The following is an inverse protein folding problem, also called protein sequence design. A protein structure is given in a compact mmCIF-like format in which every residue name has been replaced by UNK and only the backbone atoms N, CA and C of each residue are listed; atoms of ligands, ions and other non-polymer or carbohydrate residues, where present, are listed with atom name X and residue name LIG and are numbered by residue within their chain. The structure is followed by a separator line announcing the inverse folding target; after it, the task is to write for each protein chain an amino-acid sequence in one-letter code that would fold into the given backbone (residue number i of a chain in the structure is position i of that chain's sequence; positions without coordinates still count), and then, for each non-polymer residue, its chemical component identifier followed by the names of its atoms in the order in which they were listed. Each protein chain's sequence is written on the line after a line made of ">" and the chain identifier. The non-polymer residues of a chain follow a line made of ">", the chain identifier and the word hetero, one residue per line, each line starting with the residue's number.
data_IF_905523074372
#
_entry.id   IF_905523074372
#
_cell.length_a   1.000
_cell.length_b   1.000
_cell.length_c   1.000
_cell.angle_alpha   90.00
_cell.angle_beta   90.00
_cell.angle_gamma   90.00
#
_symmetry.space_group_name_H-M   'P 1'
#
loop_
_entity.id
_entity.type
_entity.pdbx_description
1 polymer ?
#
# COMPACT_ATOMS: atom_id res chain seq x y z
N UNK A 1 -10.81 19.59 -11.13
CA UNK A 1 -9.00 19.72 -10.69
C UNK A 1 -8.51 19.28 -11.80
N UNK A 2 -8.70 17.81 -13.02
CA UNK A 2 -7.57 18.15 -14.08
C UNK A 2 -7.33 19.26 -15.39
N UNK A 3 -8.31 19.66 -15.36
CA UNK A 3 -8.81 20.78 -15.97
C UNK A 3 -7.81 22.20 -15.81
N UNK A 4 -7.85 21.98 -14.29
CA UNK A 4 -7.09 23.07 -14.02
C UNK A 4 -5.39 22.97 -13.75
N UNK A 5 -4.78 21.59 -13.90
CA UNK A 5 -3.77 20.98 -13.54
C UNK A 5 -3.67 21.11 -11.95
N UNK A 6 -4.45 20.27 -11.26
CA UNK A 6 -4.48 19.99 -9.91
C UNK A 6 -4.50 18.65 -10.02
N UNK A 7 -3.44 18.08 -9.43
CA UNK A 7 -2.88 16.03 -9.50
C UNK A 7 -3.78 15.69 -8.16
N UNK A 8 -4.74 14.82 -8.56
CA UNK A 8 -5.84 13.95 -7.49
C UNK A 8 -4.97 12.44 -7.06
N UNK A 9 -5.22 12.51 -5.45
CA UNK A 9 -4.59 11.73 -5.04
C UNK A 9 -6.01 10.35 -4.04
N UNK A 10 -5.37 9.43 -4.63
CA UNK A 10 -6.90 8.43 -4.10
C UNK A 10 -6.12 7.97 -2.20
N UNK A 11 -6.14 8.03 -1.49
CA UNK A 11 -5.93 7.31 -0.04
C UNK A 11 -7.34 6.05 0.12
N UNK A 12 -6.69 4.89 -0.01
CA UNK A 12 -7.90 3.67 0.41
C UNK A 12 -7.00 2.97 1.37
N UNK A 13 -7.80 2.58 2.25
CA UNK A 13 -7.15 1.28 3.47
C UNK A 13 -8.31 -0.02 3.24
N UNK A 14 -7.00 -0.91 3.16
CA UNK A 14 -7.92 -2.30 3.22
C UNK A 14 -7.68 -2.82 4.18
N UNK A 15 -8.48 -3.89 4.51
CA UNK A 15 -9.17 -4.72 5.79
C UNK A 15 -9.27 -3.92 7.24
N UNK A 16 -9.89 -3.13 6.86
CA UNK A 16 -10.97 -2.47 7.97
C UNK A 16 -11.60 -3.59 9.25
N UNK A 17 -12.13 -3.33 10.12
CA UNK A 17 -13.00 -4.40 10.90
C UNK A 17 -14.69 -4.24 9.62
N UNK A 18 -14.75 -5.75 9.60
CA UNK A 18 -15.92 -5.50 8.72
C UNK A 18 -15.71 -5.90 7.32
N UNK A 19 -14.39 -5.13 6.75
CA UNK A 19 -14.07 -5.99 5.13
C UNK A 19 -14.17 -7.27 4.91
N UNK A 20 -14.53 -7.75 3.96
CA UNK A 20 -14.94 -8.78 3.34
C UNK A 20 -13.63 -8.87 2.05
N UNK A 21 -13.07 -10.13 1.34
CA UNK A 21 -12.91 -10.09 -0.05
C UNK A 21 -13.35 -9.67 -1.04
N UNK A 22 -14.89 -9.29 -0.93
CA UNK A 22 -15.70 -8.85 -1.58
C UNK A 22 -15.11 -7.25 -1.72
N UNK A 23 -15.54 -6.56 -0.68
CA UNK A 23 -15.66 -5.52 -0.48
C UNK A 23 -14.40 -4.68 -0.76
N UNK A 24 -13.02 -5.60 -0.22
CA UNK A 24 -11.51 -5.13 -0.90
C UNK A 24 -11.73 -4.61 -2.17
N UNK A 25 -12.14 -6.10 -3.53
CA UNK A 25 -11.96 -5.91 -4.60
C UNK A 25 -13.12 -4.88 -4.93
N UNK A 26 -14.03 -4.40 -4.34
CA UNK A 26 -15.13 -3.14 -4.62
C UNK A 26 -13.97 -1.88 -4.51
N UNK A 27 -13.13 -1.94 -3.18
CA UNK A 27 -12.65 -0.80 -3.14
C UNK A 27 -11.45 -0.40 -4.13
N UNK A 28 -10.87 -1.36 -4.33
CA UNK A 28 -9.45 -1.77 -5.55
C UNK A 28 -10.21 -1.10 -7.23
N UNK A 29 -11.54 -1.79 -7.45
CA UNK A 29 -12.04 -1.24 -8.80
C UNK A 29 -12.55 -0.05 -8.58
N UNK A 30 -13.22 0.45 -7.63
CA UNK A 30 -13.11 1.79 -7.36
C UNK A 30 -12.34 3.05 -7.76
N UNK A 31 -10.83 2.29 -7.14
CA UNK A 31 -9.99 3.16 -7.33
C UNK A 31 -9.39 3.35 -8.71
N UNK A 32 -9.68 2.11 -9.08
CA UNK A 32 -8.80 2.03 -10.84
C UNK A 32 -9.57 2.54 -11.82
N UNK A 33 -11.06 2.78 -11.26
CA UNK A 33 -12.20 3.03 -12.67
C UNK A 33 -12.61 4.70 -12.27
N UNK A 34 -12.09 5.44 -10.97
CA UNK A 34 -11.66 6.51 -11.16
C UNK A 34 -10.62 7.25 -11.45
N UNK A 35 -10.86 8.93 -12.12
CA UNK A 35 -9.70 9.86 -12.73
C UNK A 35 -8.27 9.85 -12.09
N UNK A 36 -8.31 9.39 -10.63
CA UNK A 36 -7.05 9.53 -9.89
C UNK A 36 -5.69 9.77 -10.68
N UNK A 37 -4.62 10.57 -10.04
CA UNK A 37 -3.40 10.42 -10.38
C UNK A 37 -2.11 10.04 -9.83
N UNK A 38 -2.76 9.78 -8.69
CA UNK A 38 -1.78 8.69 -7.97
C UNK A 38 -2.83 7.94 -6.38
N UNK A 39 -2.22 7.11 -6.55
CA UNK A 39 -3.46 6.41 -5.19
C UNK A 39 -2.15 5.43 -4.40
N UNK A 40 -2.26 5.44 -3.11
CA UNK A 40 -2.01 4.58 -2.24
C UNK A 40 -2.72 4.01 -1.59
N UNK A 41 -2.30 2.39 -1.16
CA UNK A 41 -3.36 1.25 -0.75
C UNK A 41 -2.65 1.15 0.37
N UNK A 42 -2.85 1.73 1.51
CA UNK A 42 -2.43 0.96 2.89
C UNK A 42 -3.06 -0.42 3.37
N UNK A 43 -2.56 -0.72 4.14
CA UNK A 43 -3.15 -2.35 5.64
C UNK A 43 -3.48 -1.50 6.14
N UNK A 44 -4.75 -1.26 6.89
CA UNK A 44 -5.59 -1.05 7.99
C UNK A 44 -4.39 -1.48 9.52
N UNK A 45 -3.45 -0.50 9.78
CA UNK A 45 -2.96 -0.57 11.08
C UNK A 45 -3.60 0.12 12.20
N UNK A 46 -3.68 -0.66 13.63
CA UNK A 46 -4.18 0.18 14.79
C UNK A 46 -3.36 1.38 15.61
N UNK A 47 -3.36 2.49 15.45
CA UNK A 47 -2.63 3.17 15.96
C UNK A 47 -2.58 2.92 17.90
N UNK A 48 -1.86 3.78 18.82
CA UNK A 48 -2.34 4.23 20.11
C UNK A 48 -2.81 5.39 20.16
N UNK A 49 -3.63 5.31 20.67
CA UNK A 49 -5.08 6.30 21.27
C UNK A 49 -6.49 6.30 20.74
N UNK A 50 -6.14 5.52 19.10
CA UNK A 50 -7.35 4.88 18.52
C UNK A 50 -8.48 4.06 19.11
N UNK A 51 -9.33 4.07 18.96
CA UNK A 51 -10.61 2.61 19.43
C UNK A 51 -10.09 1.59 19.09
N UNK A 52 -10.06 1.09 17.81
CA UNK A 52 -9.84 0.24 17.17
C UNK A 52 -8.51 -0.79 17.30
N UNK A 53 -7.09 0.56 17.73
CA UNK A 53 -6.05 -0.51 18.91
C UNK A 53 -6.47 -0.49 20.03
N UNK A 54 -7.18 0.10 20.86
CA UNK A 54 -7.69 0.03 21.96
C UNK A 54 -8.47 -1.58 22.36
N UNK A 55 -9.42 -1.72 21.51
CA UNK A 55 -9.94 -3.11 20.90
C UNK A 55 -8.80 -4.68 20.49
N UNK A 56 -8.12 -4.02 19.88
CA UNK A 56 -7.07 -5.03 19.15
C UNK A 56 -5.78 -5.15 20.54
N UNK A 57 -5.65 -4.67 21.20
CA UNK A 57 -4.25 -4.35 22.30
C UNK A 57 -4.98 -4.98 23.62
N UNK A 58 -5.90 -5.40 23.54
CA UNK A 58 -7.03 -5.64 24.65
C UNK A 58 -5.86 -5.63 26.25
N UNK A 59 -5.46 -6.89 26.41
CA UNK A 59 -4.87 -7.34 27.90
C UNK A 59 -3.15 -7.66 27.21
N UNK A 60 -2.64 -7.37 26.27
CA UNK A 60 -1.39 -7.05 25.66
C UNK A 60 -0.90 -6.12 26.38
N UNK A 61 0.45 -6.06 26.47
CA UNK A 61 1.42 -5.04 27.30
C UNK A 61 1.99 -4.25 25.89
N UNK A 62 1.93 -2.94 25.69
CA UNK A 62 2.80 -2.24 24.87
C UNK A 62 4.28 -2.51 25.01
N UNK A 63 4.56 -3.28 25.99
CA UNK A 63 6.55 -3.93 25.28
C UNK A 63 6.36 -5.10 24.52
N UNK A 64 4.88 -5.99 24.09
CA UNK A 64 5.09 -7.02 23.37
C UNK A 64 4.89 -6.56 21.87
N UNK A 65 4.53 -5.37 21.79
CA UNK A 65 3.97 -4.63 20.49
C UNK A 65 5.64 -4.44 19.28
N UNK A 66 5.37 -5.17 18.08
CA UNK A 66 6.38 -4.83 17.13
C UNK A 66 6.37 -3.69 16.43
N UNK A 67 6.81 -2.52 17.13
CA UNK A 67 6.12 -1.21 15.84
C UNK A 67 6.81 -1.32 14.60
N UNK A 68 7.79 -1.96 14.44
CA UNK A 68 8.36 -2.15 12.83
C UNK A 68 7.42 -2.29 12.37
N UNK A 69 6.48 -3.00 12.49
CA UNK A 69 5.45 -4.02 11.71
C UNK A 69 3.96 -2.78 11.29
N UNK A 70 4.11 -1.39 12.08
CA UNK A 70 2.58 -0.91 12.03
C UNK A 70 3.02 0.11 11.33
N UNK A 71 3.32 -0.14 9.72
CA UNK A 71 4.25 0.11 8.35
C UNK A 71 3.10 0.52 7.50
N UNK A 72 1.58 0.41 7.93
CA UNK A 72 0.55 0.45 6.72
C UNK A 72 0.84 -0.58 5.87
N UNK A 73 2.07 -1.71 5.55
CA UNK A 73 1.94 -2.25 4.61
C UNK A 73 1.99 -4.29 5.66
N UNK A 74 2.12 -4.23 6.63
CA UNK A 74 2.22 -5.53 6.91
C UNK A 74 0.57 -5.70 7.91
N UNK A 75 -0.16 -6.51 7.70
CA UNK A 75 -1.28 -7.29 8.19
C UNK A 75 -1.16 -7.57 9.58
N UNK A 76 -1.31 -6.68 10.63
CA UNK A 76 -1.12 -6.72 11.97
C UNK A 76 -2.37 -6.97 13.06
N UNK A 77 -3.83 -6.04 12.29
CA UNK A 77 -4.56 -6.41 12.71
C UNK A 77 -5.98 -7.31 11.25
N UNK A 78 -6.16 -8.27 11.53
CA UNK A 78 -6.76 -9.22 10.38
C UNK A 78 -8.14 -9.61 11.02
N UNK A 79 -9.63 -9.29 10.81
CA UNK A 79 -10.31 -9.99 11.02
C UNK A 79 -11.07 -10.81 10.28
N UNK A 80 -12.44 -11.51 10.28
CA UNK A 80 -12.97 -12.12 9.19
C UNK A 80 -12.26 -13.41 8.94
N UNK A 81 -12.54 -13.71 7.78
CA UNK A 81 -11.85 -14.88 6.65
C UNK A 81 -10.79 -14.55 6.20
N UNK A 82 -10.54 -12.89 6.20
CA UNK A 82 -8.90 -12.96 5.22
C UNK A 82 -7.88 -13.21 6.14
N UNK A 83 -6.88 -13.93 5.98
CA UNK A 83 -5.70 -13.99 6.65
C UNK A 83 -4.80 -13.02 5.91
N UNK A 84 -3.54 -12.22 7.10
CA UNK A 84 -2.87 -11.44 6.77
C UNK A 84 -1.65 -11.40 5.50
N UNK A 85 -1.19 -12.38 4.96
CA UNK A 85 -0.73 -13.03 3.45
C UNK A 85 -2.23 -12.65 2.30
N UNK A 86 -2.95 -12.68 2.97
CA UNK A 86 -4.28 -12.58 1.42
C UNK A 86 -4.45 -10.96 1.26
N UNK A 87 -4.28 -10.17 2.92
CA UNK A 87 -4.82 -8.70 2.82
C UNK A 87 -3.39 -7.92 2.05
N UNK A 88 -2.08 -8.40 2.70
CA UNK A 88 -0.95 -8.25 1.71
C UNK A 88 -0.80 -8.42 0.45
N UNK A 89 -1.57 -9.46 -0.09
CA UNK A 89 -1.32 -10.19 -1.46
C UNK A 89 -2.77 -8.65 -2.35
N UNK A 90 -3.52 -8.17 -1.35
CA UNK A 90 -4.77 -7.73 -2.44
C UNK A 90 -3.86 -6.20 -2.15
N UNK A 91 -3.36 -5.43 -1.42
CA UNK A 91 -2.37 -4.57 -1.66
C UNK A 91 -1.78 -4.02 -2.56
N UNK A 92 -0.68 -5.23 -3.20
CA UNK A 92 0.17 -5.45 -4.54
C UNK A 92 -0.36 -5.54 -5.70
N UNK A 93 -1.70 -6.72 -5.73
CA UNK A 93 -2.57 -6.48 -6.54
C UNK A 93 -3.44 -5.23 -7.15
N UNK A 94 -4.24 -4.32 -5.55
CA UNK A 94 -4.42 -3.00 -5.94
C UNK A 94 -3.61 -1.82 -6.61
N UNK A 95 -2.41 -1.68 -6.00
CA UNK A 95 -0.92 -1.29 -6.79
C UNK A 95 -0.86 -1.69 -8.18
N UNK A 96 -0.41 -2.60 -8.40
CA UNK A 96 -0.14 -3.15 -10.02
C UNK A 96 -1.64 -2.95 -10.84
N UNK A 97 -2.94 -3.25 -10.29
CA UNK A 97 -3.63 -2.57 -11.29
C UNK A 97 -4.01 -1.23 -11.43
N UNK A 98 -3.80 -0.24 -10.37
CA UNK A 98 -3.60 1.27 -10.41
C UNK A 98 -2.35 1.72 -11.59
N UNK A 99 -0.93 1.22 -11.11
CA UNK A 99 0.21 2.15 -11.76
C UNK A 99 0.21 1.61 -13.24
N UNK A 100 -0.11 0.00 -13.36
CA UNK A 100 -0.06 -0.70 -14.79
C UNK A 100 -1.31 -0.12 -15.73
N UNK A 101 -1.94 0.67 -15.43
CA UNK A 101 -2.71 1.60 -16.29
C UNK A 101 -1.96 2.31 -17.41
N UNK A 102 -2.04 2.11 -18.91
CA UNK A 102 -0.71 2.57 -19.88
C UNK A 102 -0.90 4.37 -19.42
N UNK A 103 -1.72 5.23 -19.33
CA UNK A 103 -1.62 6.13 -18.84
C UNK A 103 -1.05 6.78 -17.75
N UNK A 104 -1.21 5.99 -16.84
CA UNK A 104 -0.57 6.27 -15.45
C UNK A 104 0.58 5.85 -15.69
N UNK A 105 1.01 4.95 -16.26
CA UNK A 105 2.29 4.13 -16.16
C UNK A 105 3.14 5.36 -17.20
N UNK A 106 2.31 6.21 -18.33
CA UNK A 106 3.03 6.93 -19.11
C UNK A 106 3.28 8.01 -17.77
N UNK A 107 2.20 8.34 -17.35
CA UNK A 107 2.28 10.04 -16.11
C UNK A 107 3.61 9.58 -15.23
N UNK A 108 3.72 8.48 -14.84
CA UNK A 108 4.66 8.32 -13.82
C UNK A 108 6.07 8.21 -14.63
N UNK A 109 6.48 7.48 -15.97
CA UNK A 109 7.70 7.64 -15.98
C UNK A 109 8.01 9.09 -17.08
N UNK A 110 7.17 9.19 -17.97
CA UNK A 110 7.59 10.72 -18.12
C UNK A 110 7.54 11.69 -16.97
N UNK A 111 7.94 11.41 -15.85
CA UNK A 111 8.06 12.49 -14.51
C UNK A 111 9.64 12.13 -14.08
N UNK A 112 10.41 11.03 -14.57
CA UNK A 112 11.51 10.07 -14.21
C UNK A 112 12.58 11.15 -14.92
N UNK A 113 13.50 11.44 -14.02
CA UNK A 113 14.44 12.33 -14.74
C UNK A 113 15.58 11.14 -15.01
N UNK A 114 16.47 11.57 -15.73
CA UNK A 114 17.72 10.75 -16.17
C UNK A 114 18.75 10.00 -15.15
N UNK A 115 18.66 11.22 -13.71
CA UNK A 115 19.27 11.14 -12.91
C UNK A 115 18.96 9.84 -12.26
N UNK A 116 17.31 10.25 -11.63
CA UNK A 116 16.39 8.58 -11.08
C UNK A 116 16.35 7.77 -11.58
N UNK A 117 16.31 7.82 -12.86
CA UNK A 117 16.55 6.17 -14.16
C UNK A 117 17.80 5.78 -13.92
N UNK A 118 19.47 6.73 -13.65
CA UNK A 118 20.54 6.46 -13.02
C UNK A 118 20.28 5.26 -11.65
N UNK A 119 20.10 6.04 -10.70
CA UNK A 119 19.94 5.52 -9.09
C UNK A 119 19.17 4.69 -9.47
N UNK A 120 17.72 4.47 -9.90
CA UNK A 120 17.20 3.13 -9.91
C UNK A 120 17.47 1.99 -10.21
N UNK A 121 18.46 1.96 -11.21
CA UNK A 121 19.55 0.89 -12.12
C UNK A 121 20.42 0.32 -11.37
N UNK A 122 21.47 1.59 -11.07
CA UNK A 122 22.56 1.22 -10.18
C UNK A 122 22.11 0.60 -8.72
N UNK A 123 21.51 0.89 -8.07
CA UNK A 123 20.40 0.31 -7.08
C UNK A 123 20.58 -0.81 -7.22
N UNK A 124 19.86 -1.41 -8.24
CA UNK A 124 19.58 -2.80 -8.59
C UNK A 124 20.37 -3.75 -8.87
N UNK A 125 21.30 -3.02 -9.43
CA UNK A 125 22.65 -3.38 -9.87
C UNK A 125 23.61 -3.74 -8.29
N UNK A 126 23.67 -2.65 -8.47
CA UNK A 126 24.86 -3.28 -6.50
C UNK A 126 23.84 -4.08 -5.33
N UNK A 127 22.21 -3.77 -5.45
CA UNK A 127 22.11 -4.64 -4.69
C UNK A 127 22.14 -6.51 -4.91
N UNK A 128 22.29 -6.81 -6.58
CA UNK A 128 22.72 -7.67 -6.90
C UNK A 128 24.19 -8.11 -6.83
N UNK A 129 24.70 -7.56 -7.03
CA UNK A 129 26.49 -7.13 -6.95
C UNK A 129 26.93 -7.85 -5.35
N UNK A 130 26.38 -6.96 -4.62
CA UNK A 130 26.18 -7.36 -3.34
C UNK A 130 26.01 -8.54 -2.39
N UNK A 131 24.96 -9.44 -3.24
CA UNK A 131 24.42 -10.79 -2.93
C UNK A 131 25.00 -11.91 -3.78
N UNK A 132 25.84 -11.13 -4.74
CA UNK A 132 27.23 -12.37 -4.85
C UNK A 132 28.63 -12.36 -4.43
N UNK A 133 28.44 -11.55 -2.74
CA UNK A 133 29.79 -11.97 -2.35
C UNK A 133 29.89 -12.47 -0.91
N UNK A 134 28.32 -12.35 -0.62
CA UNK A 134 27.80 -13.51 0.26
C UNK A 134 27.45 -14.50 -0.29
#
# INVERSE_FOLDING_TARGET
>A
MKEVGILSYGFFILGLPGDTKKTIEETIDFAVRNPFDRAWFNIFTSYPGSRAFNEWIGNRSFSEIDWDKHDCNTAIVVEGDLTARELEKYQKIAARRFYLRPKILWSVLSKLGPQEIYTITMTRFFKKTLRRIK
#
